data_IF_924059152215
#
_entry.id   IF_924059152215
#
_cell.length_a   1.000
_cell.length_b   1.000
_cell.length_c   1.000
_cell.angle_alpha   90.00
_cell.angle_beta   90.00
_cell.angle_gamma   90.00
#
_symmetry.space_group_name_H-M   'P 1'
#
loop_
_entity.id
_entity.type
_entity.pdbx_description
1 polymer ?
#
# COMPACT_ATOMS: atom_id res chain seq x y z
N UNK A 1 -3.51 13.30 6.85
CA UNK A 1 -4.24 12.44 6.91
C UNK A 1 -3.50 10.95 6.70
N UNK A 2 -4.31 10.24 7.26
CA UNK A 2 -3.44 8.55 7.82
C UNK A 2 -4.18 7.44 6.49
N UNK A 3 -3.00 6.96 6.62
CA UNK A 3 -2.93 5.67 5.41
C UNK A 3 -2.42 4.37 5.63
N UNK A 4 -3.19 3.51 5.58
CA UNK A 4 -2.21 1.92 5.74
C UNK A 4 -2.35 1.43 4.52
N UNK A 5 -1.21 0.75 4.24
CA UNK A 5 -1.05 -0.07 2.81
C UNK A 5 -0.77 -1.59 2.99
N UNK A 6 -1.46 -2.04 2.34
CA UNK A 6 -1.39 -3.53 2.35
C UNK A 6 -1.16 -4.11 1.14
N UNK A 7 0.11 -4.88 1.18
CA UNK A 7 0.74 -5.12 -0.60
C UNK A 7 0.02 -6.97 0.09
N UNK A 8 -0.16 -7.60 -1.32
CA UNK A 8 -0.77 -8.52 -1.16
C UNK A 8 0.07 -9.17 -3.08
N UNK A 9 -0.16 -10.49 -3.22
CA UNK A 9 0.94 -10.48 -4.37
C UNK A 9 2.33 -11.04 -4.79
N UNK A 10 2.70 -10.31 -5.75
CA UNK A 10 4.30 -10.63 -5.86
C UNK A 10 5.63 -9.60 -5.57
N UNK A 11 6.70 -9.73 -5.62
CA UNK A 11 8.04 -9.00 -5.80
C UNK A 11 6.98 -7.87 -6.33
N UNK A 12 6.42 -7.78 -7.60
CA UNK A 12 6.33 -6.40 -8.14
C UNK A 12 5.07 -5.15 -7.56
N UNK A 13 4.12 -5.90 -6.38
CA UNK A 13 3.44 -5.47 -6.11
C UNK A 13 4.22 -4.86 -5.05
N UNK A 14 5.02 -5.27 -4.29
CA UNK A 14 6.27 -4.93 -3.22
C UNK A 14 7.03 -3.62 -3.63
N UNK A 15 7.49 -3.69 -4.94
CA UNK A 15 7.93 -2.46 -5.96
C UNK A 15 7.40 -1.45 -5.65
N UNK A 16 6.09 -1.91 -6.20
CA UNK A 16 5.66 -0.59 -6.33
C UNK A 16 4.30 -0.12 -5.63
N UNK A 17 4.27 -1.03 -3.77
CA UNK A 17 4.13 -0.10 -3.18
C UNK A 17 5.16 0.79 -2.20
N UNK A 18 6.40 0.40 -2.56
CA UNK A 18 7.43 1.15 -2.24
C UNK A 18 7.37 2.49 -2.80
N UNK A 19 7.03 2.53 -3.98
CA UNK A 19 6.73 3.72 -4.68
C UNK A 19 5.58 4.72 -4.43
N UNK A 20 4.08 3.73 -4.02
CA UNK A 20 3.16 4.07 -3.32
C UNK A 20 3.52 4.74 -2.27
N UNK A 21 4.35 4.12 -1.51
CA UNK A 21 4.83 4.61 -0.05
C UNK A 21 5.66 6.40 -0.22
N UNK A 22 6.52 6.30 -1.25
CA UNK A 22 7.68 7.14 -1.20
C UNK A 22 6.62 8.85 -1.77
N UNK A 23 5.84 8.40 -2.67
CA UNK A 23 4.31 9.47 -3.16
C UNK A 23 3.85 10.03 -2.29
N UNK A 24 3.83 9.05 -0.99
CA UNK A 24 2.37 9.33 -0.02
C UNK A 24 3.11 10.57 1.38
N UNK A 25 4.34 9.82 1.36
CA UNK A 25 5.50 10.43 2.51
C UNK A 25 5.99 11.95 1.91
N UNK A 26 6.18 11.88 0.32
CA UNK A 26 6.38 13.53 -0.21
C UNK A 26 5.39 13.93 -0.07
N UNK A 27 4.38 13.33 -0.20
CA UNK A 27 2.78 14.69 -0.05
C UNK A 27 2.37 14.73 2.40
N UNK A 28 3.05 14.36 2.35
CA UNK A 28 3.23 14.54 4.04
C UNK A 28 2.07 14.06 4.43
N UNK A 29 1.79 12.59 3.81
CA UNK A 29 0.63 11.74 4.33
C UNK A 29 1.54 10.90 5.48
N UNK A 30 0.43 10.58 6.37
CA UNK A 30 1.38 9.65 7.73
C UNK A 30 1.43 8.42 7.11
N UNK A 31 2.00 7.34 7.29
CA UNK A 31 1.56 5.92 7.47
C UNK A 31 1.37 5.69 8.73
N UNK A 32 0.26 4.27 9.03
CA UNK A 32 -0.09 4.32 10.32
C UNK A 32 -0.15 2.56 10.25
N UNK A 33 0.47 1.57 10.82
CA UNK A 33 0.69 0.01 11.41
C UNK A 33 -0.64 -0.63 11.55
N UNK A 34 -1.49 0.56 11.92
CA UNK A 34 -3.46 0.01 12.37
C UNK A 34 -3.87 0.46 11.25
N UNK A 35 -4.72 -0.47 10.41
CA UNK A 35 -5.52 -0.22 9.62
C UNK A 35 -7.19 0.59 10.28
N UNK A 36 -7.12 0.56 11.75
CA UNK A 36 -8.53 1.22 12.05
C UNK A 36 -8.07 2.76 12.04
N UNK A 37 -6.57 2.79 12.42
CA UNK A 37 -6.49 4.38 12.62
C UNK A 37 -6.30 5.22 11.40
N UNK A 38 -6.44 4.38 10.00
CA UNK A 38 -5.98 5.13 8.67
C UNK A 38 -7.34 5.90 8.26
N UNK A 39 -7.44 7.14 7.59
CA UNK A 39 -8.32 7.76 7.02
C UNK A 39 -8.81 7.09 5.54
N UNK A 40 -7.53 6.38 5.48
CA UNK A 40 -7.43 5.45 3.88
C UNK A 40 -6.72 4.33 4.06
N UNK A 41 -7.73 3.18 3.77
CA UNK A 41 -6.52 1.49 3.45
C UNK A 41 -6.31 1.77 1.87
N UNK A 42 -5.37 1.52 1.44
CA UNK A 42 -4.94 1.43 0.27
C UNK A 42 -4.61 -0.65 -0.14
N UNK A 43 -5.01 -1.05 -0.34
CA UNK A 43 -4.77 -2.71 -1.10
C UNK A 43 -3.99 -2.87 -2.27
N UNK A 44 -2.96 -3.04 -2.76
CA UNK A 44 -2.09 -3.40 -4.19
C UNK A 44 -1.77 -5.10 -4.05
N UNK A 45 -2.81 -5.29 -4.95
CA UNK A 45 -2.47 -6.61 -5.28
C UNK A 45 -2.96 -6.53 -6.70
N UNK A 46 -2.49 -8.31 -7.37
CA UNK A 46 -2.77 -8.92 -8.45
C UNK A 46 -4.04 -8.68 -9.12
N UNK A 47 -3.76 -8.47 -10.48
CA UNK A 47 -5.37 -8.27 -10.85
C UNK A 47 -5.49 -9.88 -11.78
N UNK A 48 -4.54 -10.43 -11.78
CA UNK A 48 -4.60 -12.09 -12.20
C UNK A 48 -4.42 -12.95 -11.13
N UNK A 49 -5.71 -13.60 -11.16
CA UNK A 49 -5.17 -14.85 -10.03
C UNK A 49 -5.22 -16.04 -10.59
N UNK A 50 -4.37 -15.86 -11.58
CA UNK A 50 -3.72 -17.70 -11.88
C UNK A 50 -2.64 -17.86 -10.92
N UNK A 51 -3.11 -19.06 -9.76
CA UNK A 51 -2.66 -19.07 -8.84
C UNK A 51 -0.98 -19.60 -9.31
N UNK A 52 0.28 -19.05 -8.93
CA UNK A 52 1.52 -19.45 -9.44
C UNK A 52 1.81 -21.00 -8.87
#
# INVERSE_FOLDING_TARGET
>A
MKYHLVTLGCPKNKVDSDGIEMLLRNAAYQATASPKQADVLIVNTCGFLEAA
#
